data_IF_984473070048
#
_entry.id   IF_984473070048
#
_cell.length_a   1.000
_cell.length_b   1.000
_cell.length_c   1.000
_cell.angle_alpha   90.00
_cell.angle_beta   90.00
_cell.angle_gamma   90.00
#
_symmetry.space_group_name_H-M   'P 1'
#
loop_
_entity.id
_entity.type
_entity.pdbx_description
1 polymer ?
#
# COMPACT_ATOMS: atom_id res chain seq x y z
N UNK A 1 -8.26 -57.90 -4.31
CA UNK A 1 -8.67 -57.03 -3.76
C UNK A 1 -7.28 -56.33 -3.58
N UNK A 2 -7.43 -55.20 -3.96
CA UNK A 2 -6.83 -53.69 -4.45
C UNK A 2 -6.11 -53.32 -3.07
N UNK A 3 -4.54 -53.33 -3.35
CA UNK A 3 -3.73 -53.54 -1.88
C UNK A 3 -3.89 -52.04 -1.62
N UNK A 4 -3.75 -51.36 -0.12
CA UNK A 4 -3.97 -50.74 0.54
C UNK A 4 -3.20 -49.40 0.06
N UNK A 5 -1.83 -49.53 -0.50
CA UNK A 5 -1.18 -48.71 -1.12
C UNK A 5 -1.68 -48.49 -2.64
N UNK A 6 -2.44 -48.99 -3.08
CA UNK A 6 -2.80 -48.55 -4.61
C UNK A 6 -3.88 -47.20 -3.87
N UNK A 7 -4.72 -47.39 -2.81
CA UNK A 7 -5.71 -46.14 -2.59
C UNK A 7 -5.04 -44.97 -1.82
N UNK A 8 -3.96 -45.46 -1.26
CA UNK A 8 -3.29 -44.39 -0.56
C UNK A 8 -2.44 -43.27 -1.99
N UNK A 9 -2.08 -44.19 -3.00
CA UNK A 9 -1.70 -43.50 -4.03
C UNK A 9 -1.96 -42.69 -4.70
N UNK A 10 -3.66 -43.01 -5.00
CA UNK A 10 -4.65 -42.02 -5.84
C UNK A 10 -5.14 -41.00 -4.65
N UNK A 11 -5.04 -41.64 -3.53
CA UNK A 11 -5.60 -40.12 -2.58
C UNK A 11 -4.83 -38.91 -2.65
N UNK A 12 -3.27 -39.72 -2.73
CA UNK A 12 -2.10 -38.58 -2.99
C UNK A 12 -2.22 -37.86 -4.10
N UNK A 13 -3.19 -38.30 -4.88
CA UNK A 13 -3.24 -38.15 -6.18
C UNK A 13 -3.70 -36.78 -6.21
N UNK A 14 -4.94 -37.01 -5.84
CA UNK A 14 -6.17 -36.16 -5.34
C UNK A 14 -6.05 -34.98 -4.64
N UNK A 15 -5.16 -35.00 -3.39
CA UNK A 15 -4.73 -34.38 -2.65
C UNK A 15 -3.70 -32.90 -3.55
N UNK A 16 -2.89 -33.91 -4.63
CA UNK A 16 -2.07 -32.90 -5.08
C UNK A 16 -2.77 -32.07 -6.09
N UNK A 17 -4.01 -32.44 -6.84
CA UNK A 17 -5.05 -32.02 -7.55
C UNK A 17 -5.69 -31.12 -6.92
N UNK A 18 -5.99 -31.57 -6.11
CA UNK A 18 -6.75 -30.15 -4.71
C UNK A 18 -5.58 -29.17 -4.46
N UNK A 19 -4.46 -28.99 -4.37
CA UNK A 19 -3.75 -28.50 -3.61
C UNK A 19 -2.93 -27.49 -5.01
N UNK A 20 -3.00 -28.03 -6.41
CA UNK A 20 -2.48 -27.59 -7.26
C UNK A 20 -3.50 -26.05 -7.69
N UNK A 21 -5.37 -26.44 -7.53
CA UNK A 21 -6.56 -26.02 -8.49
C UNK A 21 -6.26 -24.66 -7.25
N UNK A 22 -6.13 -24.52 -6.01
CA UNK A 22 -6.23 -23.63 -4.88
C UNK A 22 -4.97 -22.81 -5.49
N UNK A 23 -3.51 -23.44 -5.39
CA UNK A 23 -2.86 -22.51 -6.03
C UNK A 23 -2.66 -21.60 -7.03
N UNK A 24 -3.64 -22.42 -8.12
CA UNK A 24 -4.17 -21.64 -9.52
C UNK A 24 -5.27 -20.75 -9.48
N UNK A 25 -5.84 -20.96 -8.57
CA UNK A 25 -7.02 -20.16 -7.87
C UNK A 25 -6.61 -18.66 -6.88
N UNK A 26 -5.66 -19.19 -6.24
CA UNK A 26 -5.13 -18.01 -5.26
C UNK A 26 -3.88 -17.23 -6.00
N UNK A 27 -3.23 -17.90 -7.19
CA UNK A 27 -2.24 -17.09 -7.74
C UNK A 27 -3.62 -16.05 -8.94
N UNK A 28 -4.22 -16.31 -9.37
CA UNK A 28 -5.13 -15.32 -10.38
C UNK A 28 -6.09 -14.41 -9.35
N UNK A 29 -5.98 -14.90 -8.40
CA UNK A 29 -6.85 -13.95 -6.89
C UNK A 29 -5.78 -12.79 -6.70
N UNK A 30 -4.20 -13.19 -6.62
CA UNK A 30 -2.91 -12.05 -6.47
C UNK A 30 -3.16 -10.69 -7.61
N UNK A 31 -3.00 -11.79 -8.63
CA UNK A 31 -3.26 -10.71 -10.06
C UNK A 31 -3.61 -10.20 -10.14
N UNK A 32 -4.83 -10.60 -9.59
CA UNK A 32 -6.52 -9.69 -9.54
C UNK A 32 -6.33 -8.42 -8.47
N UNK A 33 -5.70 -8.64 -7.41
CA UNK A 33 -5.58 -7.44 -6.83
C UNK A 33 -4.30 -6.63 -6.98
N UNK A 34 -3.57 -7.13 -7.91
CA UNK A 34 -2.12 -6.50 -8.26
C UNK A 34 -2.93 -5.28 -9.39
N UNK A 35 -3.71 -5.81 -10.01
CA UNK A 35 -4.59 -5.04 -11.33
C UNK A 35 -5.19 -3.87 -10.60
N UNK A 36 -6.24 -4.36 -9.70
CA UNK A 36 -6.83 -3.16 -9.04
C UNK A 36 -5.53 -2.58 -8.23
N UNK A 37 -5.12 -2.81 -7.70
CA UNK A 37 -3.81 -1.80 -7.13
C UNK A 37 -3.41 -0.70 -8.31
N UNK A 38 -3.29 -1.13 -9.63
CA UNK A 38 -2.34 -0.27 -10.30
C UNK A 38 -3.50 0.09 -10.80
N UNK A 39 -4.39 0.04 -11.05
CA UNK A 39 -5.98 0.34 -11.85
C UNK A 39 -6.35 1.81 -11.00
N UNK A 40 -6.83 1.74 -9.76
CA UNK A 40 -6.86 2.48 -8.23
C UNK A 40 -5.70 2.79 -7.46
N UNK A 41 -4.22 3.45 -7.91
CA UNK A 41 -3.61 3.82 -7.41
C UNK A 41 -4.05 4.68 -6.20
N UNK A 42 -4.39 4.37 -4.98
CA UNK A 42 -4.84 4.91 -4.07
C UNK A 42 -3.75 6.45 -4.11
N UNK A 43 -4.30 7.90 -3.48
CA UNK A 43 -3.77 8.75 -3.34
C UNK A 43 -2.35 8.55 -2.15
N UNK A 44 -1.51 8.13 -2.34
CA UNK A 44 -0.07 8.59 -1.76
C UNK A 44 -0.13 10.25 -1.77
N UNK A 45 -0.50 10.07 0.24
CA UNK A 45 -0.52 11.20 0.29
C UNK A 45 1.06 11.47 0.75
N UNK A 46 2.25 11.97 -0.30
CA UNK A 46 3.34 12.14 -0.24
C UNK A 46 3.43 12.45 1.37
N UNK A 47 3.82 12.09 2.57
CA UNK A 47 4.46 11.96 3.91
C UNK A 47 4.87 13.31 3.48
N UNK A 48 4.66 14.68 3.54
CA UNK A 48 5.33 15.97 2.31
C UNK A 48 6.67 15.54 2.96
N UNK A 49 7.86 14.97 2.30
CA UNK A 49 9.09 15.59 2.10
C UNK A 49 9.01 16.83 1.86
N UNK A 50 8.97 17.75 2.75
CA UNK A 50 9.87 18.84 2.76
C UNK A 50 10.89 18.83 2.55
N UNK A 51 11.59 19.39 2.30
CA UNK A 51 13.06 19.50 1.72
C UNK A 51 13.62 18.97 2.72
N UNK A 52 14.52 17.63 2.73
CA UNK A 52 15.29 17.74 3.85
C UNK A 52 16.24 18.58 4.01
N UNK A 53 16.20 18.75 5.38
CA UNK A 53 16.66 20.24 5.61
C UNK A 53 17.60 19.83 6.45
N UNK A 54 18.80 19.28 6.07
CA UNK A 54 19.99 19.07 6.58
C UNK A 54 20.24 20.45 7.06
N UNK A 55 20.12 20.06 8.30
CA UNK A 55 21.28 21.06 9.21
C UNK A 55 20.66 22.35 9.61
N UNK A 56 20.35 22.62 10.91
CA UNK A 56 20.87 23.99 12.13
C UNK A 56 19.70 24.64 12.58
N UNK A 57 19.63 24.19 13.83
CA UNK A 57 19.33 25.57 14.46
C UNK A 57 17.38 25.83 14.58
N UNK A 58 17.29 25.29 15.96
CA UNK A 58 15.90 25.95 16.57
C UNK A 58 16.47 27.45 17.10
N UNK A 59 16.29 28.26 16.43
CA UNK A 59 16.55 29.42 16.54
C UNK A 59 14.68 30.15 16.86
N UNK A 60 14.86 30.36 18.44
CA UNK A 60 13.74 30.98 19.29
C UNK A 60 13.65 32.20 18.59
N UNK A 61 13.06 32.48 17.94
CA UNK A 61 12.11 33.86 17.23
C UNK A 61 11.42 32.95 16.42
N UNK A 62 10.49 33.86 16.44
CA UNK A 62 8.76 33.93 15.73
C UNK A 62 9.11 33.18 13.84
N UNK A 63 9.00 32.21 13.66
CA UNK A 63 8.93 31.48 12.17
C UNK A 63 8.45 32.93 11.21
N UNK A 64 9.20 33.24 10.34
CA UNK A 64 9.12 34.57 9.38
C UNK A 64 7.95 33.37 8.60
N UNK A 65 7.97 32.62 8.19
CA UNK A 65 7.34 31.63 7.49
C UNK A 65 5.86 31.56 8.04
N UNK A 66 5.72 31.54 9.23
CA UNK A 66 4.56 31.20 10.12
C UNK A 66 3.79 32.72 9.80
N UNK A 67 4.73 33.81 9.88
CA UNK A 67 3.87 35.40 9.78
C UNK A 67 3.79 35.32 8.48
N UNK A 68 4.35 35.33 7.42
CA UNK A 68 4.22 35.16 6.02
C UNK A 68 2.54 34.43 5.59
N UNK A 69 2.47 33.54 6.53
CA UNK A 69 1.52 32.62 6.05
C UNK A 69 0.26 33.32 6.91
N UNK A 70 -0.24 33.81 7.93
CA UNK A 70 -1.01 34.54 8.94
C UNK A 70 -1.37 36.10 8.25
N UNK A 71 -0.62 36.05 7.55
CA UNK A 71 -0.25 37.67 6.85
C UNK A 71 -1.65 37.68 5.43
N UNK A 72 -0.75 36.27 4.83
CA UNK A 72 -1.69 36.01 3.63
C UNK A 72 -3.17 35.80 3.65
N UNK A 73 -3.13 34.81 4.73
CA UNK A 73 -4.70 34.59 5.26
C UNK A 73 -5.45 35.83 5.52
N UNK A 74 -5.09 36.97 6.60
CA UNK A 74 -5.99 37.85 6.65
C UNK A 74 -6.17 38.83 4.93
N UNK A 75 -5.28 38.90 4.57
CA UNK A 75 -5.41 39.83 3.57
C UNK A 75 -6.79 39.09 2.48
N UNK A 76 -6.51 37.66 2.58
CA UNK A 76 -7.24 36.92 1.60
C UNK A 76 -8.76 36.79 2.32
N UNK A 77 -8.69 37.20 3.91
CA UNK A 77 -9.89 37.13 4.64
C UNK A 77 -10.60 38.69 4.11
N UNK A 78 -9.42 39.99 4.30
CA UNK A 78 -10.55 41.11 4.10
C UNK A 78 -10.76 41.49 2.27
N UNK A 79 -10.26 41.07 1.89
CA UNK A 79 -10.40 41.23 0.05
C UNK A 79 -11.84 40.18 -0.10
N UNK A 80 -12.41 39.25 0.58
CA UNK A 80 -13.46 38.44 0.80
C UNK A 80 -14.58 39.49 1.47
#
# INVERSE_FOLDING_TARGET
MTSISEQLSDALGIMVMGMGLVFIFLSILIIGIGIVAKLFPAPIEEPVTGPATTGCAKTVGIDPKLVAAITSAIHQYRAK
#
